data_IF_482374090256
#
_entry.id   IF_482374090256
#
_cell.length_a   1.000
_cell.length_b   1.000
_cell.length_c   1.000
_cell.angle_alpha   90.00
_cell.angle_beta   90.00
_cell.angle_gamma   90.00
#
_symmetry.space_group_name_H-M   'P 1'
#
loop_
_entity.id
_entity.type
_entity.pdbx_description
1 polymer ?
#
# COMPACT_ATOMS: atom_id res chain seq x y z
N UNK A 1 6.18 -9.23 15.80
CA UNK A 1 4.34 -9.43 15.55
C UNK A 1 4.01 -9.98 14.21
N UNK A 2 3.63 -11.24 14.85
CA UNK A 2 2.38 -11.89 13.58
C UNK A 2 1.08 -11.41 13.43
N UNK A 3 1.54 -10.70 12.29
CA UNK A 3 0.31 -9.60 12.06
C UNK A 3 -0.77 -10.77 11.76
N UNK A 4 -1.69 -10.76 12.16
CA UNK A 4 -3.34 -11.48 11.41
C UNK A 4 -3.43 -11.19 9.84
N UNK A 5 -3.14 -12.21 9.01
CA UNK A 5 -3.47 -11.69 7.81
C UNK A 5 -4.99 -11.64 7.72
N UNK A 6 -4.98 -10.68 6.67
CA UNK A 6 -6.04 -10.30 6.19
C UNK A 6 -6.65 -11.55 5.65
N UNK A 7 -7.85 -12.03 5.08
CA UNK A 7 -8.87 -12.70 4.59
C UNK A 7 -8.67 -12.54 2.98
N UNK A 8 -8.70 -11.04 2.46
CA UNK A 8 -8.91 -10.57 1.45
C UNK A 8 -8.07 -9.55 0.68
N UNK A 9 -7.55 -9.27 -0.61
CA UNK A 9 -6.77 -7.82 -1.01
C UNK A 9 -7.02 -7.43 -1.91
N UNK A 10 -7.52 -6.52 -2.75
CA UNK A 10 -8.08 -5.75 -3.72
C UNK A 10 -6.61 -6.14 -4.76
N UNK A 11 -6.84 -6.52 -5.85
CA UNK A 11 -5.51 -6.58 -7.09
C UNK A 11 -5.96 -6.50 -8.36
N UNK A 12 -5.80 -5.20 -8.88
CA UNK A 12 -6.34 -4.96 -10.19
C UNK A 12 -7.63 -5.22 -10.64
N UNK A 13 -8.42 -4.21 -9.66
CA UNK A 13 -9.78 -4.05 -10.00
C UNK A 13 -10.42 -5.23 -9.15
N UNK A 14 -9.75 -6.45 -8.94
CA UNK A 14 -10.40 -7.74 -8.47
C UNK A 14 -10.68 -7.90 -7.03
N UNK A 15 -11.30 -8.50 -6.19
CA UNK A 15 -11.13 -8.59 -5.04
C UNK A 15 -10.81 -10.23 -4.48
N UNK A 16 -9.63 -10.78 -4.18
CA UNK A 16 -9.02 -11.40 -4.57
C UNK A 16 -8.68 -12.06 -2.92
N UNK A 17 -8.29 -13.73 -2.69
CA UNK A 17 -8.03 -14.01 -1.35
C UNK A 17 -6.46 -13.88 -1.21
N UNK A 18 -6.35 -13.86 0.06
CA UNK A 18 -4.93 -13.41 0.43
C UNK A 18 -3.67 -13.96 -0.25
N UNK A 19 -4.02 -15.22 0.02
CA UNK A 19 -3.08 -16.33 -1.16
C UNK A 19 -3.08 -16.31 -2.29
N UNK A 20 -4.15 -16.31 -2.93
CA UNK A 20 -4.08 -15.66 -4.09
C UNK A 20 -3.98 -14.51 -5.15
N UNK A 21 -3.58 -13.39 -3.89
CA UNK A 21 -2.53 -12.54 -4.48
C UNK A 21 -0.68 -12.67 -4.58
N UNK A 22 -0.61 -13.42 -5.84
CA UNK A 22 0.38 -13.31 -6.36
C UNK A 22 1.13 -12.65 -7.49
N UNK A 23 2.35 -12.96 -7.28
CA UNK A 23 3.00 -11.95 -8.31
C UNK A 23 3.97 -13.74 -9.24
N UNK A 24 4.56 -13.35 -10.60
CA UNK A 24 5.65 -14.00 -10.69
C UNK A 24 7.32 -13.49 -10.26
N UNK A 25 7.62 -14.41 -9.63
CA UNK A 25 9.05 -13.95 -9.16
C UNK A 25 9.71 -13.34 -10.42
N UNK A 26 9.67 -13.16 -11.76
CA UNK A 26 10.20 -12.23 -12.66
C UNK A 26 9.67 -11.17 -12.45
N UNK A 27 8.99 -10.25 -11.92
CA UNK A 27 8.41 -9.03 -11.61
C UNK A 27 9.17 -7.99 -11.95
N UNK A 28 9.34 -6.90 -12.47
CA UNK A 28 9.85 -6.28 -12.65
C UNK A 28 10.65 -5.37 -11.27
N UNK A 29 9.46 -4.79 -10.42
CA UNK A 29 9.96 -4.33 -9.28
C UNK A 29 10.29 -5.26 -7.89
N UNK A 30 10.09 -6.87 -8.32
CA UNK A 30 11.10 -7.35 -7.50
C UNK A 30 12.65 -7.34 -7.82
N UNK A 31 12.94 -7.20 -8.70
CA UNK A 31 14.93 -6.55 -8.93
C UNK A 31 15.29 -5.78 -9.24
N UNK A 32 14.13 -4.59 -9.73
CA UNK A 32 14.56 -3.35 -9.95
C UNK A 32 14.27 -2.35 -8.65
N UNK A 33 13.22 -2.55 -8.21
CA UNK A 33 12.47 -1.73 -7.15
C UNK A 33 11.50 -0.67 -7.32
N UNK A 34 11.16 -0.64 -8.52
CA UNK A 34 10.33 0.04 -9.62
C UNK A 34 8.97 0.02 -8.80
N UNK A 35 8.74 0.47 -7.76
CA UNK A 35 7.38 0.50 -6.73
C UNK A 35 7.03 1.85 -6.04
N UNK A 36 6.31 2.12 -5.71
CA UNK A 36 5.36 3.25 -4.93
C UNK A 36 4.31 2.57 -4.27
N UNK A 37 4.29 2.97 -3.17
CA UNK A 37 3.50 2.93 -2.06
C UNK A 37 2.96 3.76 -0.88
N UNK A 38 1.24 3.37 -0.17
CA UNK A 38 1.14 4.66 0.48
C UNK A 38 0.93 3.88 2.09
N UNK A 39 1.07 4.53 3.20
CA UNK A 39 1.08 4.21 4.18
C UNK A 39 -0.10 5.12 5.22
N UNK A 40 -1.63 4.15 5.34
CA UNK A 40 -2.88 4.71 5.40
C UNK A 40 -3.02 4.45 6.85
N UNK A 41 -3.55 5.30 7.58
CA UNK A 41 -4.58 4.34 9.44
C UNK A 41 -5.96 4.74 8.88
N UNK A 42 -6.94 3.28 9.07
CA UNK A 42 -7.98 3.38 9.78
C UNK A 42 -8.49 3.23 10.60
N UNK A 43 -8.95 4.05 11.41
CA UNK A 43 -9.37 4.41 12.61
C UNK A 43 -10.92 4.15 13.13
N UNK A 44 -11.28 3.52 14.17
CA UNK A 44 -12.69 3.39 14.59
C UNK A 44 -13.29 4.45 15.03
N UNK A 45 -14.51 4.74 14.97
CA UNK A 45 -15.00 6.22 15.46
C UNK A 45 -16.31 6.33 15.57
N UNK A 46 -17.08 6.72 16.12
CA UNK A 46 -18.67 6.86 16.83
C UNK A 46 -19.34 6.60 15.27
N UNK A 47 -18.67 6.94 13.92
CA UNK A 47 -19.83 6.85 12.72
C UNK A 47 -19.39 5.60 12.11
N UNK A 48 -18.45 4.63 12.60
CA UNK A 48 -17.83 3.60 12.05
C UNK A 48 -16.36 3.88 11.40
N UNK A 49 -15.76 2.82 10.59
CA UNK A 49 -14.67 3.47 10.72
C UNK A 49 -14.36 4.15 9.34
N UNK A 50 -13.12 4.82 9.69
CA UNK A 50 -12.59 6.25 9.13
C UNK A 50 -11.66 5.64 8.92
N UNK A 51 -10.79 6.77 7.07
CA UNK A 51 -9.58 6.30 6.96
C UNK A 51 -9.49 7.87 7.22
N UNK A 52 -8.69 8.19 7.71
CA UNK A 52 -7.73 9.77 7.92
C UNK A 52 -6.80 10.30 6.93
N UNK A 53 -7.19 11.25 6.19
CA UNK A 53 -6.40 12.07 5.00
C UNK A 53 -6.56 11.53 3.54
N UNK A 54 -7.52 10.60 3.20
CA UNK A 54 -7.62 10.02 2.19
C UNK A 54 -7.35 10.15 0.94
N UNK A 55 -7.87 11.42 0.75
CA UNK A 55 -7.74 11.90 -0.63
C UNK A 55 -6.06 12.31 -0.59
N UNK A 56 -5.47 13.00 0.08
CA UNK A 56 -3.87 13.52 0.08
C UNK A 56 -3.13 12.50 0.31
N UNK A 57 -3.53 11.02 0.68
CA UNK A 57 -2.77 9.73 0.35
C UNK A 57 -2.69 9.25 -0.74
N UNK A 58 -4.38 8.96 -1.70
CA UNK A 58 -4.11 8.75 -2.69
C UNK A 58 -3.76 9.90 -3.97
N UNK A 59 -3.18 11.16 -3.40
CA UNK A 59 -2.90 12.04 -4.68
C UNK A 59 -1.55 12.10 -4.53
N UNK A 60 -0.74 11.64 -2.90
CA UNK A 60 0.60 11.38 -3.04
C UNK A 60 0.84 10.01 -3.65
N UNK A 61 0.32 9.06 -3.62
CA UNK A 61 0.49 7.94 -4.87
C UNK A 61 0.53 7.97 -6.15
N UNK A 62 -0.60 8.61 -6.59
CA UNK A 62 -0.03 9.26 -8.41
C UNK A 62 0.93 10.17 -8.38
N UNK A 63 0.94 11.05 -7.31
CA UNK A 63 2.29 11.85 -7.80
C UNK A 63 3.73 10.95 -7.23
N UNK A 64 3.66 9.90 -6.82
CA UNK A 64 4.91 9.02 -6.91
C UNK A 64 5.21 8.50 -8.00
N UNK A 65 4.02 7.58 -8.33
CA UNK A 65 3.32 7.26 -9.73
C UNK A 65 4.08 7.92 -10.94
N UNK A 66 3.92 9.02 -10.97
CA UNK A 66 4.11 10.40 -11.96
C UNK A 66 5.51 10.21 -12.01
N UNK A 67 6.42 10.53 -10.72
CA UNK A 67 7.95 10.97 -10.41
C UNK A 67 8.05 9.79 -11.43
N UNK A 68 8.10 8.65 -11.55
CA UNK A 68 8.82 7.23 -12.05
C UNK A 68 8.38 7.11 -13.51
N UNK A 69 7.09 8.09 -13.96
CA UNK A 69 6.29 7.56 -14.95
C UNK A 69 5.40 6.73 -15.48
N UNK A 70 4.82 6.17 -14.50
CA UNK A 70 4.61 4.70 -14.53
C UNK A 70 2.98 5.16 -14.96
N UNK A 71 2.27 4.09 -15.93
CA UNK A 71 1.10 4.35 -16.37
C UNK A 71 0.02 4.08 -15.10
N UNK A 72 -1.04 4.59 -14.73
CA UNK A 72 -1.87 4.40 -13.56
C UNK A 72 -3.43 4.96 -14.13
N UNK A 73 -3.98 3.29 -14.34
CA UNK A 73 -5.20 3.22 -14.96
C UNK A 73 -6.39 4.00 -14.01
N UNK A 74 -6.42 3.73 -12.75
CA UNK A 74 -7.13 4.35 -11.73
C UNK A 74 -7.08 5.46 -11.20
N UNK A 75 -8.20 5.99 -11.11
CA UNK A 75 -8.57 7.37 -10.62
C UNK A 75 -8.29 7.44 -9.21
N UNK A 76 -8.33 8.58 -8.20
CA UNK A 76 -8.32 8.94 -7.25
C UNK A 76 -9.11 7.97 -6.60
N UNK A 77 -10.73 9.09 -6.98
CA UNK A 77 -11.51 8.18 -6.19
C UNK A 77 -12.12 6.56 -6.16
N UNK A 78 -11.26 5.64 -7.60
CA UNK A 78 -11.29 4.66 -7.52
C UNK A 78 -10.86 3.97 -7.08
N UNK A 79 -9.06 4.09 -6.73
CA UNK A 79 -8.50 3.71 -4.81
C UNK A 79 -8.89 4.16 -3.44
N UNK A 80 -9.55 5.33 -3.75
CA UNK A 80 -10.51 5.65 -2.34
C UNK A 80 -11.44 4.62 -2.26
N UNK A 81 -12.11 4.29 -2.95
CA UNK A 81 -13.54 2.78 -2.71
C UNK A 81 -12.71 1.38 -2.74
N UNK A 82 -11.66 1.52 -3.27
CA UNK A 82 -10.40 0.27 -2.87
C UNK A 82 -10.45 -0.38 -1.70
N UNK A 83 -9.72 0.77 -1.55
CA UNK A 83 -9.45 1.08 -0.06
C UNK A 83 -10.58 0.68 1.31
N UNK A 84 -11.85 1.68 0.83
CA UNK A 84 -12.89 1.13 1.43
C UNK A 84 -13.57 0.03 1.57
N UNK A 85 -13.25 -0.80 0.21
CA UNK A 85 -13.91 -1.96 -0.07
C UNK A 85 -12.73 -3.22 0.89
N UNK A 86 -11.60 -2.75 0.50
CA UNK A 86 -10.59 -3.94 1.13
C UNK A 86 -10.77 -4.24 2.99
N UNK A 87 -11.24 -2.63 3.11
CA UNK A 87 -11.45 -2.71 5.01
C UNK A 87 -13.17 -3.39 5.20
N UNK A 88 -14.27 -3.36 4.61
CA UNK A 88 -15.63 -3.84 4.28
C UNK A 88 -15.25 -5.25 4.79
N UNK A 89 -14.94 -5.69 3.06
CA UNK A 89 -14.63 -6.81 2.95
C UNK A 89 -13.92 -7.92 4.39
N UNK A 90 -13.08 -7.67 4.80
CA UNK A 90 -12.19 -8.00 5.77
C UNK A 90 -12.85 -7.99 6.87
N UNK A 91 -13.79 -7.34 7.31
CA UNK A 91 -14.60 -6.69 8.36
C UNK A 91 -13.34 -5.66 9.74
N UNK A 92 -12.64 -4.88 8.75
CA UNK A 92 -11.87 -4.26 9.49
C UNK A 92 -12.49 -2.98 10.42
N UNK A 93 -12.22 -2.46 11.59
CA UNK A 93 -12.92 -1.08 12.10
C UNK A 93 -11.33 -0.30 12.11
N UNK A 94 -10.18 -0.71 12.66
CA UNK A 94 -9.20 0.18 12.80
C UNK A 94 -8.30 -0.86 11.82
N UNK A 95 -7.41 -0.50 10.93
CA UNK A 95 -6.37 -0.55 10.49
C UNK A 95 -5.57 -0.13 9.84
N UNK A 96 -4.27 -0.72 9.58
CA UNK A 96 -3.16 0.19 8.42
C UNK A 96 -3.40 -1.12 6.82
N UNK A 97 -3.71 0.89 5.97
CA UNK A 97 -4.22 0.31 4.66
C UNK A 97 -2.38 0.15 3.97
N UNK A 98 -2.37 -0.62 3.29
CA UNK A 98 -0.74 -0.52 2.27
C UNK A 98 -1.23 -0.42 0.77
N UNK A 99 -1.63 0.52 0.14
CA UNK A 99 -1.58 0.65 -1.88
C UNK A 99 -0.37 0.45 -2.09
N UNK A 100 -0.01 -0.38 -3.25
CA UNK A 100 1.24 -0.23 -3.73
C UNK A 100 0.52 -0.11 -5.39
N UNK A 101 1.78 0.66 -6.13
CA UNK A 101 1.34 0.42 -7.48
C UNK A 101 3.23 -0.19 -7.67
N UNK A 102 3.73 -1.28 -8.94
CA UNK A 102 4.28 -1.70 -9.08
C UNK A 102 4.42 -1.96 -10.77
N UNK A 103 5.76 -2.26 -11.10
CA UNK A 103 5.76 -2.68 -12.86
C UNK A 103 5.95 -4.14 -12.25
N UNK A 104 5.02 -4.88 -13.16
CA UNK A 104 4.73 -6.76 -12.73
C UNK A 104 5.20 -7.37 -14.18
N UNK A 105 5.06 -8.41 -14.23
CA UNK A 105 6.36 -9.18 -14.95
C UNK A 105 5.94 -8.92 -16.50
N UNK A 106 6.62 -7.59 -17.13
CA UNK A 106 7.03 -7.47 -18.54
C UNK A 106 8.36 -7.44 -19.11
N UNK A 107 9.10 -8.22 -18.83
CA UNK A 107 10.19 -8.77 -19.50
C UNK A 107 11.69 -8.31 -18.04
N UNK A 108 12.76 -8.45 -18.49
CA UNK A 108 14.10 -8.26 -17.19
C UNK A 108 14.70 -6.84 -17.98
N UNK A 109 14.91 -5.83 -19.02
CA UNK A 109 15.60 -5.23 -19.77
C UNK A 109 14.76 -3.99 -18.40
N UNK A 110 15.96 -3.11 -18.08
CA UNK A 110 15.79 -2.35 -17.01
C UNK A 110 14.80 -0.75 -17.39
N UNK A 111 14.63 -0.56 -18.61
CA UNK A 111 13.72 -0.02 -19.34
C UNK A 111 12.27 -1.03 -19.38
N UNK A 112 10.83 -0.99 -18.62
CA UNK A 112 9.91 -1.32 -19.08
C UNK A 112 9.63 -1.13 -20.76
N UNK A 113 9.21 -2.33 -21.93
CA UNK A 113 8.66 -1.97 -22.79
C UNK A 113 7.73 -1.18 -22.88
N UNK A 114 8.01 -0.36 -24.47
CA UNK A 114 6.49 0.67 -24.55
C UNK A 114 5.51 0.01 -24.39
N UNK A 115 4.33 0.68 -23.71
CA UNK A 115 2.74 -0.04 -23.87
C UNK A 115 2.72 -0.85 -22.57
N UNK A 116 3.77 -0.84 -21.50
CA UNK A 116 3.38 -1.74 -20.47
C UNK A 116 2.00 -1.30 -19.48
N UNK A 117 1.70 -1.86 -18.40
CA UNK A 117 0.99 -1.32 -17.59
C UNK A 117 1.54 -2.00 -15.90
N UNK A 118 0.85 -1.02 -15.09
CA UNK A 118 1.78 -0.97 -14.03
C UNK A 118 0.48 -2.46 -12.95
N UNK A 119 0.57 -3.03 -12.15
CA UNK A 119 0.03 -3.27 -10.99
C UNK A 119 -0.35 -2.63 -9.98
N UNK A 120 -1.44 -2.69 -9.26
CA UNK A 120 -1.60 -2.00 -8.27
C UNK A 120 -2.40 -2.98 -7.21
N UNK A 121 -2.06 -3.40 -5.94
CA UNK A 121 -2.29 -3.66 -4.91
C UNK A 121 -3.01 -3.13 -3.97
N UNK A 122 -4.22 -3.55 -3.41
CA UNK A 122 -4.40 -2.77 -1.53
C UNK A 122 -4.37 -3.84 -0.63
N UNK A 123 -3.44 -3.57 0.28
CA UNK A 123 -4.47 -4.60 1.29
C UNK A 123 -4.51 -3.93 2.76
N UNK A 124 -5.34 -4.68 3.40
CA UNK A 124 -5.54 -3.85 4.93
C UNK A 124 -5.23 -4.49 6.32
N UNK A 125 -4.33 -4.41 7.28
CA UNK A 125 -4.65 -5.68 8.22
C UNK A 125 -4.41 -4.99 9.56
N UNK A 126 -5.01 -5.87 10.84
CA UNK A 126 -4.89 -4.93 12.00
C UNK A 126 -3.61 -4.06 12.60
N UNK A 127 -3.00 -3.24 13.00
CA UNK A 127 -2.09 -2.61 13.13
C UNK A 127 -1.98 -1.81 14.19
N UNK A 128 -1.42 -2.25 15.90
CA UNK A 128 -1.56 -1.46 16.89
C UNK A 128 -0.47 -0.34 16.24
N UNK A 129 0.13 0.33 17.70
CA UNK A 129 1.53 1.00 18.32
C UNK A 129 2.69 0.53 17.04
N UNK A 130 3.02 1.01 16.12
CA UNK A 130 4.40 0.74 15.79
C UNK A 130 5.85 0.54 16.59
N UNK A 131 5.42 1.73 17.75
CA UNK A 131 6.95 1.91 18.21
C UNK A 131 6.33 1.04 20.12
N UNK A 132 5.04 0.40 20.11
CA UNK A 132 4.33 0.20 21.59
C UNK A 132 3.74 1.20 22.05
N UNK A 133 2.95 1.34 22.79
CA UNK A 133 2.70 2.03 23.98
C UNK A 133 3.21 2.78 25.19
N UNK A 134 4.04 2.19 25.41
CA UNK A 134 5.41 2.80 26.40
C UNK A 134 6.03 3.42 25.53
N UNK A 135 6.05 4.02 24.13
CA UNK A 135 6.86 4.65 23.88
C UNK A 135 6.24 5.70 23.51
N UNK A 136 4.19 5.85 23.40
CA UNK A 136 3.87 6.86 22.88
C UNK A 136 4.02 7.95 24.39
N UNK A 137 4.41 7.58 25.57
CA UNK A 137 4.31 8.11 26.90
C UNK A 137 5.69 8.10 27.34
N UNK A 138 6.87 7.95 27.06
CA UNK A 138 7.66 7.98 27.54
C UNK A 138 8.74 8.54 26.82
N UNK A 139 8.77 8.37 25.24
CA UNK A 139 9.02 8.68 24.29
C UNK A 139 10.27 7.45 23.70
N UNK A 140 11.16 7.87 22.75
CA UNK A 140 12.18 6.50 22.22
C UNK A 140 13.00 7.11 21.92
N UNK A 141 13.95 6.61 22.51
CA UNK A 141 15.74 6.58 22.10
C UNK A 141 15.72 6.39 20.46
N UNK A 142 16.69 7.63 20.02
CA UNK A 142 17.08 7.45 18.85
C UNK A 142 18.41 7.58 18.72
N UNK A 143 19.14 7.37 17.60
CA UNK A 143 20.59 7.95 17.25
C UNK A 143 20.71 8.62 15.91
N UNK A 144 21.62 9.00 15.92
CA UNK A 144 21.88 9.49 14.35
C UNK A 144 22.83 8.60 13.49
N UNK A 145 22.04 8.03 11.98
CA UNK A 145 22.51 7.52 11.60
C UNK A 145 23.91 7.58 11.08
N UNK A 146 24.69 6.76 10.85
CA UNK A 146 25.84 6.76 9.28
C UNK A 146 25.69 7.11 8.14
N UNK A 147 24.43 6.39 8.04
CA UNK A 147 23.63 6.79 6.61
C UNK A 147 22.73 7.93 6.07
N UNK A 148 23.86 8.36 4.97
CA UNK A 148 23.18 9.89 4.66
C UNK A 148 21.47 9.85 3.53
N UNK A 149 20.43 10.56 4.27
CA UNK A 149 19.48 10.90 3.59
C UNK A 149 19.79 11.64 1.78
N UNK A 150 20.11 10.81 1.09
CA UNK A 150 20.11 11.99 0.22
C UNK A 150 18.54 11.51 -1.44
#
# INVERSE_FOLDING_TARGET
>A
MTTKKADYIWFNGEMVRWEDAKVHVMSHALHYGTSVFEGIRCYDSHKGPVVFRHREHMQRLHDSAKIYRFPVSQSIDELMEACRDVIRKNNLTSAYIRPLIFVGDVGMGVNPPAGYSTDVIIAAFPWGAYLGAEALEQGIDAMVSSWNRR
#
